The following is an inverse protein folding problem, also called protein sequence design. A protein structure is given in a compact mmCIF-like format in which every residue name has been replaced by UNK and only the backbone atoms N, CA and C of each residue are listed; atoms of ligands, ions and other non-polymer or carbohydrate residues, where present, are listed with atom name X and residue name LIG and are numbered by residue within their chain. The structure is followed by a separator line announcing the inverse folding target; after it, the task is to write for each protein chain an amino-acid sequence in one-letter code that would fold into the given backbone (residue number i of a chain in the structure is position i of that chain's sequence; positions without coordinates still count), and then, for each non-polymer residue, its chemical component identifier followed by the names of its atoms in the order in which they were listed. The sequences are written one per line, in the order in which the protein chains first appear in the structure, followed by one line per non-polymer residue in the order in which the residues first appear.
data_IF_604979076037
#
_entry.id   IF_604979076037
#
_cell.length_a   1.000
_cell.length_b   1.000
_cell.length_c   1.000
_cell.angle_alpha   90.00
_cell.angle_beta   90.00
_cell.angle_gamma   90.00
#
_symmetry.space_group_name_H-M   'P 1'
#
loop_
_entity.id
_entity.type
_entity.pdbx_description
1 polymer ?
#
# COMPACT_ATOMS: atom_id res chain seq x y z
N UNK A 1 11.14 12.57 10.03
CA UNK A 1 11.16 11.51 8.73
C UNK A 1 9.42 11.13 9.12
N UNK A 2 9.25 10.88 10.18
CA UNK A 2 7.94 10.38 10.78
C UNK A 2 6.27 11.48 10.05
N UNK A 3 6.15 12.78 10.28
CA UNK A 3 5.77 13.41 9.56
C UNK A 3 5.31 13.20 8.32
N UNK A 4 6.39 12.85 7.48
CA UNK A 4 6.40 12.67 5.96
C UNK A 4 5.87 11.92 5.61
N UNK A 5 6.40 10.54 7.07
CA UNK A 5 5.66 9.20 6.49
C UNK A 5 3.97 9.02 6.54
N UNK A 6 3.72 9.92 7.56
CA UNK A 6 2.40 10.17 7.93
C UNK A 6 1.47 10.69 6.60
N UNK A 7 2.27 11.96 5.93
CA UNK A 7 1.44 12.96 4.67
C UNK A 7 1.23 12.08 3.54
N UNK A 8 2.56 10.82 3.54
CA UNK A 8 2.67 9.86 2.53
C UNK A 8 1.51 8.80 2.56
N UNK A 9 0.99 8.34 3.69
CA UNK A 9 -0.37 7.56 4.18
C UNK A 9 -1.34 7.95 4.02
N UNK A 10 -1.52 9.12 4.42
CA UNK A 10 -2.71 10.20 4.45
C UNK A 10 -2.73 10.31 2.95
N UNK A 11 -1.61 10.77 2.23
CA UNK A 11 -1.99 10.47 0.70
C UNK A 11 -2.26 9.06 -0.01
N UNK A 12 -2.26 8.10 0.58
CA UNK A 12 -2.88 7.05 -0.23
C UNK A 12 -4.17 6.63 0.19
N UNK A 13 -4.51 6.81 1.44
CA UNK A 13 -6.00 6.96 1.57
C UNK A 13 -6.61 7.53 1.00
N UNK A 14 -6.35 9.07 0.68
CA UNK A 14 -7.19 9.86 0.00
C UNK A 14 -6.58 9.39 -1.45
N UNK A 15 -6.25 9.18 -2.33
CA UNK A 15 -6.21 8.79 -3.54
C UNK A 15 -6.93 7.09 -3.71
N UNK A 16 -6.07 6.20 -3.46
CA UNK A 16 -6.12 5.00 -3.60
C UNK A 16 -7.31 4.42 -3.17
N UNK A 17 -7.61 5.00 -1.91
CA UNK A 17 -9.17 4.15 -1.08
C UNK A 17 -10.35 5.14 -1.16
N UNK A 18 -10.18 6.60 -0.27
CA UNK A 18 -11.38 7.11 -0.66
C UNK A 18 -11.97 7.90 -2.50
N UNK A 19 -10.68 8.32 -2.89
CA UNK A 19 -11.40 8.25 -4.27
C UNK A 19 -11.58 7.15 -5.36
N UNK A 20 -12.69 7.11 -5.63
CA UNK A 20 -13.35 6.18 -6.31
C UNK A 20 -14.18 6.78 -7.82
N UNK A 21 -13.65 5.87 -9.14
CA UNK A 21 -14.33 7.01 -10.39
C UNK A 21 -15.71 6.02 -10.46
N UNK A 22 -16.81 6.89 -10.52
CA UNK A 22 -17.98 6.53 -10.64
C UNK A 22 -18.26 5.79 -12.08
N UNK A 23 -16.91 5.96 -13.66
CA UNK A 23 -17.31 5.59 -15.09
C UNK A 23 -16.05 4.81 -15.17
N UNK A 24 -15.37 4.32 -14.14
CA UNK A 24 -14.63 3.06 -14.36
C UNK A 24 -15.12 1.68 -13.94
N UNK A 25 -14.93 0.67 -14.99
CA UNK A 25 -16.09 -0.57 -14.74
C UNK A 25 -15.11 -0.89 -13.32
N UNK A 26 -14.46 -1.07 -12.77
CA UNK A 26 -14.12 -2.32 -11.71
C UNK A 26 -14.04 -0.95 -10.07
N UNK A 27 -13.60 -0.09 -10.75
CA UNK A 27 -13.78 1.34 -9.35
C UNK A 27 -15.39 1.79 -9.32
N UNK A 28 -16.27 1.42 -10.00
CA UNK A 28 -17.70 2.43 -9.90
C UNK A 28 -18.86 1.25 -8.81
N UNK A 29 -18.12 0.36 -8.46
CA UNK A 29 -18.72 -0.39 -7.16
C UNK A 29 -17.74 -0.97 -6.11
N UNK A 30 -17.37 -1.13 -5.18
CA UNK A 30 -16.61 -1.49 -3.88
C UNK A 30 -17.27 -2.46 -2.89
N UNK A 31 -16.69 -3.82 -3.17
CA UNK A 31 -17.60 -4.52 -1.53
C UNK A 31 -17.11 -4.11 -0.30
N UNK A 32 -17.66 -4.55 0.60
CA UNK A 32 -17.40 -3.94 1.94
C UNK A 32 -15.96 -4.86 2.23
N UNK A 33 -15.85 -6.27 1.46
CA UNK A 33 -14.39 -7.21 1.91
C UNK A 33 -13.64 -6.22 1.28
N UNK A 34 -13.55 -5.95 -0.02
CA UNK A 34 -12.40 -5.23 -0.98
C UNK A 34 -11.74 -3.82 -0.19
N UNK A 35 -13.25 -3.01 0.45
CA UNK A 35 -12.61 -2.20 1.04
C UNK A 35 -12.08 -2.52 2.40
N UNK A 36 -12.43 -3.27 2.84
CA UNK A 36 -11.44 -4.04 4.66
C UNK A 36 -10.46 -4.25 4.05
N UNK A 37 -10.40 -5.01 3.14
CA UNK A 37 -8.93 -5.47 2.55
C UNK A 37 -7.96 -4.29 2.23
N UNK A 38 -8.00 -3.47 1.18
CA UNK A 38 -7.60 -2.15 0.88
C UNK A 38 -7.24 -1.54 1.80
N UNK A 39 -8.01 -0.50 2.68
CA UNK A 39 -7.23 -0.12 4.17
C UNK A 39 -6.78 -1.04 4.66
N UNK A 40 -6.91 -2.44 4.64
CA UNK A 40 -5.76 -3.22 5.91
C UNK A 40 -4.58 -2.89 5.31
N UNK A 41 -4.65 -3.16 3.88
CA UNK A 41 -3.24 -3.51 3.35
C UNK A 41 -2.29 -1.90 3.65
N UNK A 42 -3.14 -0.67 2.85
CA UNK A 42 -2.47 0.81 3.24
C UNK A 42 -1.96 0.82 5.02
N UNK A 43 -2.41 0.04 6.03
CA UNK A 43 -2.31 0.07 7.60
C UNK A 43 -0.80 -0.82 7.47
N UNK A 44 -1.02 -1.86 7.06
CA UNK A 44 -0.14 -2.83 7.06
C UNK A 44 1.23 -2.09 6.10
N UNK A 45 1.41 -1.57 5.44
CA UNK A 45 2.52 -1.11 4.92
C UNK A 45 2.84 0.24 5.48
N UNK A 46 2.25 1.12 6.36
CA UNK A 46 2.50 1.74 7.41
C UNK A 46 3.30 1.38 8.39
N UNK A 47 2.56 -0.21 8.83
CA UNK A 47 3.11 -0.60 10.25
C UNK A 47 4.88 -1.27 9.52
N UNK A 48 5.14 -1.41 8.09
CA UNK A 48 6.09 -2.40 7.86
C UNK A 48 7.09 -0.90 7.46
N UNK A 49 6.74 -0.22 7.01
CA UNK A 49 7.71 1.55 6.42
C UNK A 49 7.69 2.18 7.90
N UNK A 50 7.19 2.24 8.82
CA UNK A 50 7.78 3.13 10.01
C UNK A 50 9.25 1.72 10.32
N UNK A 51 8.93 0.40 10.53
CA UNK A 51 10.02 -0.17 11.24
C UNK A 51 10.92 0.46 10.26
N UNK A 52 10.68 0.14 8.96
CA UNK A 52 11.81 0.79 8.05
C UNK A 52 12.52 2.23 8.64
N UNK A 53 12.03 3.28 8.60
CA UNK A 53 12.03 4.31 8.99
C UNK A 53 13.07 4.56 10.51
N UNK A 54 12.90 3.52 11.56
CA UNK A 54 14.05 3.12 12.73
C UNK A 54 14.67 2.49 12.24
N UNK A 55 15.13 1.62 11.28
CA UNK A 55 16.03 1.14 10.83
C UNK A 55 16.99 2.16 9.47
N UNK A 56 16.76 3.44 9.77
CA UNK A 56 17.43 4.29 8.71
C UNK A 56 16.78 4.38 7.60
N UNK A 57 15.91 3.71 6.64
CA UNK A 57 15.68 4.16 5.41
C UNK A 57 14.74 5.91 5.54
N UNK A 58 14.97 6.14 4.38
CA UNK A 58 14.17 7.38 4.56
C UNK A 58 13.16 7.20 3.85
N UNK A 59 12.00 8.26 3.86
CA UNK A 59 10.71 8.64 3.44
C UNK A 59 10.48 8.65 1.92
N UNK A 60 12.02 8.81 1.59
CA UNK A 60 11.90 9.38 0.02
C UNK A 60 12.73 7.72 -0.25
N UNK A 61 12.97 7.15 -0.19
CA UNK A 61 13.38 5.37 -0.39
C UNK A 61 12.00 4.97 -1.01
N UNK A 62 11.49 4.78 0.68
CA UNK A 62 9.75 4.40 1.01
C UNK A 62 8.66 4.67 -0.32
N UNK A 63 9.02 5.95 -0.59
CA UNK A 63 8.04 6.59 -1.71
C UNK A 63 8.48 5.87 -3.26
N UNK A 64 9.79 5.89 -3.55
CA UNK A 64 9.96 4.83 -4.80
C UNK A 64 10.39 3.84 -4.55
N UNK A 65 9.73 3.15 -3.81
CA UNK A 65 9.48 1.43 -3.83
C UNK A 65 8.29 1.32 -4.73
N UNK A 66 8.43 0.18 -5.55
CA UNK A 66 7.60 -0.51 -6.31
C UNK A 66 6.09 -0.76 -5.82
N UNK A 67 6.14 -0.75 -4.86
CA UNK A 67 4.99 -1.01 -3.62
C UNK A 67 4.11 -0.30 -3.54
N UNK A 68 4.20 1.48 -3.66
CA UNK A 68 4.03 2.42 -3.01
C UNK A 68 2.54 2.24 -4.80
N UNK A 69 3.44 2.21 -6.05
CA UNK A 69 2.11 2.49 -7.26
C UNK A 69 1.46 0.59 -7.09
N UNK A 70 1.85 -0.03 -6.62
CA UNK A 70 0.82 -1.55 -6.61
C UNK A 70 0.04 -0.90 -5.41
N UNK A 71 -0.14 -0.95 -4.27
CA UNK A 71 -0.68 -0.29 -3.65
C UNK A 71 -2.32 0.21 -4.15
N UNK A 72 -1.84 1.44 -4.74
CA UNK A 72 -2.26 2.77 -5.70
C UNK A 72 -3.34 1.90 -6.59
N UNK A 73 -2.87 0.47 -7.21
CA UNK A 73 -3.69 0.07 -8.24
C UNK A 73 -4.87 -1.15 -7.78
N UNK A 74 -4.64 -1.21 -6.75
CA UNK A 74 -5.68 -2.12 -5.75
C UNK A 74 -7.47 -1.77 -6.13
N UNK A 75 -7.98 -0.74 -6.28
CA UNK A 75 -9.40 -0.56 -6.60
C UNK A 75 -8.89 -1.39 -8.32
N UNK A 76 -8.18 -1.56 -9.34
CA UNK A 76 -8.78 -1.74 -10.25
C UNK A 76 -8.21 -3.32 -10.48
N UNK A 77 -8.50 -4.05 -9.11
CA UNK A 77 -8.54 -5.08 -8.41
C UNK A 77 -10.15 -6.02 -9.13
N UNK A 78 -10.95 -6.84 -10.08
CA UNK A 78 -12.18 -7.52 -9.41
C UNK A 78 -12.09 -7.79 -7.98
N UNK A 79 -13.40 -7.42 -8.11
CA UNK A 79 -13.95 -8.25 -6.68
C UNK A 79 -13.53 -9.35 -6.31
N UNK A 80 -13.69 -10.85 -7.04
CA UNK A 80 -13.50 -12.03 -7.45
C UNK A 80 -11.98 -12.43 -6.95
N UNK A 81 -11.08 -11.14 -7.28
CA UNK A 81 -9.99 -11.84 -7.26
C UNK A 81 -9.65 -10.80 -5.99
N UNK A 82 -10.17 -10.23 -5.89
CA UNK A 82 -9.65 -9.55 -4.58
C UNK A 82 -8.54 -9.56 -3.38
N UNK A 83 -9.32 -11.01 -2.61
CA UNK A 83 -8.46 -11.95 -1.51
C UNK A 83 -7.23 -12.50 -2.01
N UNK A 84 -7.28 -13.02 -3.38
CA UNK A 84 -5.74 -13.67 -3.73
C UNK A 84 -4.66 -12.65 -3.95
N UNK A 85 -5.10 -11.33 -4.57
CA UNK A 85 -4.41 -10.60 -5.74
C UNK A 85 -3.51 -9.74 -4.06
N UNK A 86 -4.49 -9.80 -2.75
CA UNK A 86 -4.35 -8.77 -1.45
C UNK A 86 -3.23 -9.74 -0.71
N UNK A 87 -3.25 -10.80 -0.60
CA UNK A 87 -2.53 -12.09 0.06
C UNK A 87 -1.62 -12.03 -0.52
N UNK A 88 -1.02 -12.04 -2.27
CA UNK A 88 0.10 -12.00 -2.83
C UNK A 88 0.91 -10.65 -2.42
N UNK A 89 0.15 -9.81 -2.90
CA UNK A 89 0.55 -8.41 -2.84
C UNK A 89 1.17 -8.33 -0.80
N UNK A 90 0.44 -8.84 0.40
CA UNK A 90 0.89 -8.88 1.43
C UNK A 90 2.54 -9.84 1.89
N UNK A 91 2.03 -10.86 0.87
CA UNK A 91 3.53 -11.54 0.92
C UNK A 91 4.83 -10.57 -0.21
N UNK A 92 4.90 -10.03 -0.80
CA UNK A 92 5.68 -9.34 -1.43
C UNK A 92 5.42 -8.19 -0.85
N UNK A 93 5.19 -7.83 -0.15
CA UNK A 93 5.66 -6.22 0.60
C UNK A 93 6.22 -6.83 1.85
N UNK A 94 6.17 -8.09 2.66
CA UNK A 94 7.12 -8.64 3.63
C UNK A 94 8.47 -9.09 2.92
N UNK A 95 8.37 -9.68 1.70
CA UNK A 95 9.56 -9.54 1.21
C UNK A 95 10.35 -8.55 0.93
N UNK A 96 9.84 -7.72 0.25
CA UNK A 96 11.16 -6.41 -0.54
C UNK A 96 10.87 -5.68 0.74
N UNK A 97 10.25 -5.22 1.60
CA UNK A 97 10.53 -4.43 2.84
C UNK A 97 10.97 -5.11 3.83
N UNK A 98 11.34 -6.14 3.95
CA UNK A 98 11.96 -7.33 5.10
C UNK A 98 13.39 -7.31 4.49
N UNK A 99 13.99 -7.53 3.05
CA UNK A 99 15.05 -7.24 2.65
C UNK A 99 15.71 -6.00 2.33
N UNK A 100 15.40 -5.17 2.23
CA UNK A 100 15.76 -3.76 2.32
C UNK A 100 16.91 -3.11 3.96
N UNK A 101 16.63 -4.24 4.85
CA UNK A 101 17.56 -4.30 5.68
C UNK A 101 19.26 -4.51 5.49
N UNK A 102 19.11 -4.73 4.22
CA UNK A 102 20.91 -5.36 4.30
C UNK A 102 21.26 -4.07 3.12
N UNK A 103 21.07 -3.18 2.87
CA UNK A 103 21.39 -2.36 1.97
C UNK A 103 21.74 -0.81 2.22
N UNK A 104 22.86 -1.03 3.42
CA UNK A 104 23.49 0.13 3.50
C UNK A 104 24.93 0.01 4.58
N UNK A 105 25.78 -0.24 3.89
CA UNK A 105 27.11 -0.58 4.00
C UNK A 105 27.80 0.46 3.37
#
# INVERSE_FOLDING_TARGET
EEDKLVLLVTKMIREDFLMQSAYHEIDTYCLPLKAQMMLGTIIKFYGLTQKMLDSGVTVAEIRSSPMVPRIARMKDIPNEDIESKIKQLWAEMETSLVAQKGGAA
#
